data_IF_524285756746
#
_entry.id   IF_524285756746
#
_cell.length_a   1.000
_cell.length_b   1.000
_cell.length_c   1.000
_cell.angle_alpha   90.00
_cell.angle_beta   90.00
_cell.angle_gamma   90.00
#
_symmetry.space_group_name_H-M   'P 1'
#
loop_
_entity.id
_entity.type
_entity.pdbx_description
1 polymer ?
#
# COMPACT_ATOMS: atom_id res chain seq x y z
N UNK A 1 -3.43 -2.94 14.10
CA UNK A 1 -3.46 -1.98 13.06
C UNK A 1 -4.17 -2.87 11.47
N UNK A 2 -3.25 -3.46 10.54
CA UNK A 2 -3.99 -4.33 9.70
C UNK A 2 -3.85 -5.48 10.46
N UNK A 3 -2.98 -5.70 10.89
CA UNK A 3 -2.80 -7.14 11.38
C UNK A 3 -3.99 -8.00 12.02
N UNK A 4 -5.49 -6.88 12.77
CA UNK A 4 -6.70 -7.39 13.36
C UNK A 4 -7.16 -7.65 11.53
N UNK A 5 -7.45 -7.40 10.55
CA UNK A 5 -7.74 -7.65 8.97
C UNK A 5 -6.99 -8.18 8.31
N UNK A 6 -6.42 -9.59 8.36
CA UNK A 6 -5.59 -10.93 7.85
C UNK A 6 -5.97 -10.19 6.28
N UNK A 7 -7.24 -10.63 6.25
CA UNK A 7 -7.77 -10.69 4.43
C UNK A 7 -7.74 -9.49 3.31
N UNK A 8 -7.36 -7.77 4.59
CA UNK A 8 -7.54 -6.68 3.83
C UNK A 8 -6.74 -6.92 2.93
N UNK A 9 -6.78 -5.78 1.96
CA UNK A 9 -5.97 -6.35 0.76
C UNK A 9 -5.76 -4.65 0.44
N UNK A 10 -4.27 -4.25 0.74
CA UNK A 10 -3.59 -3.21 0.64
C UNK A 10 -2.96 -2.88 -0.96
N UNK A 11 -3.03 -2.10 -1.20
CA UNK A 11 -2.56 -1.48 -3.11
C UNK A 11 -1.81 -0.34 -2.67
N UNK A 12 -0.40 -0.33 -3.26
CA UNK A 12 0.38 1.00 -3.59
C UNK A 12 0.20 1.32 -4.93
N UNK A 13 0.63 2.66 -5.36
CA UNK A 13 0.08 3.24 -6.51
C UNK A 13 1.41 4.43 -6.23
N UNK A 14 2.23 4.58 -7.80
CA UNK A 14 2.67 5.60 -7.53
C UNK A 14 1.97 6.82 -7.52
N UNK A 15 3.01 8.40 -7.60
CA UNK A 15 2.20 9.42 -8.31
C UNK A 15 1.15 9.54 -9.11
N UNK A 16 1.49 8.94 -10.39
CA UNK A 16 0.68 9.02 -11.36
C UNK A 16 -0.55 8.13 -11.27
N UNK A 17 -0.95 7.19 -10.57
CA UNK A 17 -1.88 6.24 -10.41
C UNK A 17 -1.94 4.81 -10.74
N UNK A 18 -0.38 4.92 -11.08
CA UNK A 18 0.67 2.83 -11.32
C UNK A 18 0.73 2.53 -10.15
N UNK A 19 -0.16 1.33 -10.06
CA UNK A 19 -0.40 -0.21 -8.98
C UNK A 19 1.04 -0.33 -8.91
N UNK A 20 1.65 -0.06 -7.87
CA UNK A 20 3.01 -1.06 -7.77
C UNK A 20 3.10 -2.48 -6.81
N UNK A 21 2.61 -2.00 -5.77
CA UNK A 21 2.77 -3.25 -4.92
C UNK A 21 0.87 -3.46 -4.63
N UNK A 22 0.71 -5.03 -4.16
CA UNK A 22 -0.09 -5.60 -3.82
C UNK A 22 0.21 -6.56 -2.49
N UNK A 23 -0.54 -6.54 -1.64
CA UNK A 23 0.02 -7.55 0.18
C UNK A 23 -1.17 -7.38 0.60
N UNK A 24 -1.67 -8.35 1.29
CA UNK A 24 -2.79 -9.16 2.65
C UNK A 24 -2.40 -8.04 3.83
N UNK A 25 -3.35 -7.49 4.76
CA UNK A 25 -2.79 -7.20 6.10
C UNK A 25 -2.02 -8.09 6.92
N UNK A 26 -1.82 -9.15 6.47
CA UNK A 26 -1.44 -10.28 7.33
C UNK A 26 0.46 -10.54 6.55
N UNK A 27 0.51 -9.74 5.50
CA UNK A 27 2.01 -10.14 5.20
C UNK A 27 2.96 -8.50 5.68
N UNK A 28 4.14 -8.56 5.48
CA UNK A 28 5.08 -7.86 5.87
C UNK A 28 4.78 -6.62 5.08
N UNK A 29 3.85 -5.62 5.15
CA UNK A 29 3.30 -4.74 4.28
C UNK A 29 5.13 -3.76 3.62
N UNK A 30 4.34 -2.73 3.23
CA UNK A 30 4.90 -2.31 1.96
C UNK A 30 6.58 -1.62 2.37
N UNK A 31 7.60 -1.63 2.46
CA UNK A 31 8.53 -1.17 2.69
C UNK A 31 9.39 0.23 2.08
N UNK A 32 9.11 0.31 1.05
CA UNK A 32 9.58 1.47 0.56
C UNK A 32 10.11 0.82 -1.13
N UNK A 33 9.69 -0.49 -1.30
CA UNK A 33 10.53 -0.92 -2.74
C UNK A 33 9.90 -1.60 -3.18
N UNK A 34 10.28 -1.67 -5.22
CA UNK A 34 9.30 -2.23 -5.87
C UNK A 34 10.53 -2.95 -6.99
N UNK A 35 10.20 -4.29 -7.05
CA UNK A 35 10.90 -5.51 -7.64
C UNK A 35 12.22 -5.06 -7.34
N UNK A 36 12.29 -4.95 -5.71
CA UNK A 36 13.82 -5.40 -5.59
C UNK A 36 14.78 -3.85 -5.18
N UNK A 37 14.03 -3.15 -6.08
CA UNK A 37 14.63 -1.71 -6.25
C UNK A 37 13.98 -0.26 -5.29
N UNK A 38 14.87 0.32 -4.40
CA UNK A 38 13.77 1.40 -3.99
C UNK A 38 13.71 2.16 -4.61
N UNK A 39 12.30 2.92 -4.27
CA UNK A 39 12.07 4.04 -5.00
C UNK A 39 12.17 5.38 -4.65
N UNK A 40 11.99 6.52 -5.82
CA UNK A 40 12.72 7.44 -5.39
C UNK A 40 11.92 8.07 -3.79
N UNK A 41 12.08 9.59 -3.94
CA UNK A 41 11.44 10.39 -3.05
C UNK A 41 10.31 10.65 -3.66
N UNK A 42 9.39 10.43 -3.34
CA UNK A 42 8.31 11.02 -4.15
C UNK A 42 6.94 10.62 -3.27
N UNK A 43 5.17 10.97 -3.77
CA UNK A 43 4.18 10.67 -2.77
C UNK A 43 3.69 9.55 -3.65
N UNK A 44 3.47 8.85 -2.57
CA UNK A 44 2.36 7.61 -2.94
C UNK A 44 1.48 7.62 -2.65
N UNK A 45 0.58 6.58 -3.26
CA UNK A 45 -0.81 6.36 -2.69
C UNK A 45 -0.88 4.69 -2.23
N UNK A 46 -1.97 4.97 -0.73
CA UNK A 46 -2.28 3.60 -0.53
C UNK A 46 -3.87 3.71 -0.46
N UNK A 47 -4.52 2.44 -0.96
CA UNK A 47 -5.73 1.76 -0.62
C UNK A 47 -5.62 0.48 0.03
N UNK A 48 -6.71 0.45 0.62
CA UNK A 48 -6.88 -0.32 1.67
C UNK A 48 -8.10 -0.54 1.59
N UNK A 49 -8.52 -2.28 1.05
CA UNK A 49 -9.89 -3.06 0.95
C UNK A 49 -10.33 -4.08 1.76
N UNK A 50 -11.13 -3.77 2.79
CA UNK A 50 -11.48 -5.06 3.70
C UNK A 50 -12.23 -5.99 3.17
N UNK A 51 -12.69 -6.60 4.06
CA UNK A 51 -13.17 -7.75 3.83
C UNK A 51 -14.92 -7.62 3.57
N UNK A 52 -15.29 -6.82 3.40
CA UNK A 52 -16.81 -6.15 3.84
C UNK A 52 -16.97 -5.58 2.28
N UNK A 53 -15.76 -5.15 1.35
CA UNK A 53 -15.51 -5.19 -0.20
C UNK A 53 -15.87 -3.44 0.33
N UNK A 54 -16.79 -2.75 0.86
CA UNK A 54 -17.75 -1.81 0.76
C UNK A 54 -17.04 -1.08 1.86
N UNK A 55 -15.79 -0.98 2.89
CA UNK A 55 -15.24 -0.71 3.32
C UNK A 55 -13.67 -0.37 3.18
N UNK A 56 -13.44 0.98 2.16
CA UNK A 56 -12.02 1.15 2.17
C UNK A 56 -11.66 2.69 2.52
N UNK A 57 -10.11 2.45 2.98
CA UNK A 57 -9.57 3.22 2.94
C UNK A 57 -8.55 3.87 2.11
N UNK A 58 -8.35 5.41 2.00
CA UNK A 58 -7.09 5.59 0.74
C UNK A 58 -6.25 6.82 1.95
N UNK A 59 -5.44 7.26 0.91
CA UNK A 59 -4.19 7.88 1.45
C UNK A 59 -2.78 8.21 1.05
N UNK A 60 -2.06 8.79 1.20
CA UNK A 60 -0.86 9.29 1.10
C UNK A 60 0.36 9.06 1.72
N UNK A 61 1.19 8.72 0.94
CA UNK A 61 2.72 8.11 2.04
C UNK A 61 3.71 8.89 0.98
N UNK A 62 4.31 9.66 1.96
CA UNK A 62 6.02 10.74 1.36
C UNK A 62 7.28 9.84 1.83
N UNK A 63 7.97 9.07 0.40
CA UNK A 63 9.13 8.95 0.90
C UNK A 63 10.14 9.72 0.62
N UNK A 64 11.09 9.90 2.14
CA UNK A 64 11.95 10.98 1.91
C UNK A 64 13.19 10.16 1.92
N UNK A 65 14.41 10.63 1.56
CA UNK A 65 15.70 9.83 1.85
C UNK A 65 16.76 11.31 2.06
#
# INVERSE_FOLDING_TARGET
GLYQYPDAKVMIFDRYGKLLVTYFGNENGWDGTYNGKPLPSDTYWYQVVFNDARSSITGDVTIKR
#
